data_IF_753865871877
#
_entry.id   IF_753865871877
#
_cell.length_a   1.000
_cell.length_b   1.000
_cell.length_c   1.000
_cell.angle_alpha   90.00
_cell.angle_beta   90.00
_cell.angle_gamma   90.00
#
_symmetry.space_group_name_H-M   'P 1'
#
loop_
_entity.id
_entity.type
_entity.pdbx_description
1 polymer ?
#
# COMPACT_ATOMS: atom_id res chain seq x y z
N UNK A 1 42.95 17.36 51.15
CA UNK A 1 41.99 17.01 52.99
C UNK A 1 40.64 16.42 52.39
N UNK A 2 41.06 15.59 52.52
CA UNK A 2 39.96 14.34 53.21
C UNK A 2 38.53 13.79 52.50
N UNK A 3 38.14 12.88 52.14
CA UNK A 3 38.23 11.34 52.50
C UNK A 3 36.95 10.92 51.65
N UNK A 4 37.71 9.78 51.40
CA UNK A 4 37.03 8.46 50.88
C UNK A 4 35.95 8.08 51.85
N UNK A 5 35.08 7.55 51.09
CA UNK A 5 34.30 6.08 51.88
C UNK A 5 33.72 4.87 50.38
N UNK A 6 34.50 4.20 50.05
CA UNK A 6 33.53 3.33 49.29
C UNK A 6 32.77 2.68 50.72
N UNK A 7 32.02 1.61 49.65
CA UNK A 7 31.28 0.24 50.28
C UNK A 7 31.12 -0.39 49.09
N UNK A 8 31.37 -1.84 49.64
CA UNK A 8 31.24 -3.06 49.08
C UNK A 8 30.49 -3.86 50.14
N UNK A 9 30.10 -4.65 49.51
CA UNK A 9 29.19 -6.05 49.68
C UNK A 9 28.06 -6.20 49.02
N UNK A 10 27.68 -7.46 48.32
CA UNK A 10 27.77 -8.56 48.68
C UNK A 10 27.14 -9.46 47.71
N UNK A 11 28.24 -10.26 47.53
CA UNK A 11 27.78 -11.71 46.30
C UNK A 11 26.28 -12.37 47.45
N UNK A 12 25.40 -12.90 46.11
CA UNK A 12 24.93 -13.58 46.72
C UNK A 12 24.39 -14.86 45.59
N UNK A 13 25.61 -15.96 46.30
CA UNK A 13 24.90 -17.22 44.89
C UNK A 13 23.75 -17.78 45.54
N UNK A 14 22.62 -18.36 44.20
CA UNK A 14 22.10 -19.51 44.84
C UNK A 14 21.65 -20.24 43.74
N UNK A 15 22.57 -21.39 43.43
CA UNK A 15 21.90 -22.63 43.65
C UNK A 15 20.91 -23.07 42.67
N UNK A 16 21.07 -23.67 41.52
CA UNK A 16 20.06 -24.53 40.30
C UNK A 16 19.47 -25.88 41.93
N UNK A 17 17.93 -25.71 41.41
CA UNK A 17 17.50 -27.27 41.30
C UNK A 17 16.55 -27.25 40.30
N UNK A 18 17.28 -28.22 39.65
CA UNK A 18 16.42 -29.11 39.32
C UNK A 18 15.32 -30.30 39.26
N UNK A 19 14.10 -30.76 39.12
CA UNK A 19 13.86 -32.23 39.34
C UNK A 19 13.26 -32.36 38.13
N UNK A 20 14.07 -33.55 37.19
CA UNK A 20 13.84 -34.42 36.48
C UNK A 20 12.80 -35.45 37.90
N UNK A 21 11.69 -36.18 37.37
CA UNK A 21 11.24 -37.52 38.03
C UNK A 21 10.83 -38.53 36.54
N UNK A 22 11.43 -39.27 36.85
CA UNK A 22 10.91 -40.53 35.85
C UNK A 22 9.89 -41.16 36.26
N UNK A 23 9.23 -41.68 35.43
CA UNK A 23 8.40 -42.77 36.06
C UNK A 23 8.16 -43.76 34.61
N UNK A 24 8.93 -44.82 34.42
CA UNK A 24 8.93 -46.10 33.88
C UNK A 24 8.02 -47.04 34.67
N UNK A 25 7.88 -48.26 33.36
CA UNK A 25 6.22 -48.82 33.43
C UNK A 25 6.66 -50.00 34.11
N UNK A 26 4.87 -50.43 34.40
CA UNK A 26 4.45 -51.83 35.20
C UNK A 26 3.53 -51.90 34.28
N UNK A 27 4.64 -53.41 33.98
CA UNK A 27 4.07 -54.75 33.33
C UNK A 27 3.25 -55.40 34.53
N UNK A 28 1.96 -56.01 34.14
CA UNK A 28 1.26 -57.14 34.36
C UNK A 28 -0.29 -57.27 34.55
N UNK A 29 -0.83 -58.71 34.20
CA UNK A 29 -1.86 -58.88 33.89
C UNK A 29 -2.89 -59.38 32.81
N UNK A 30 -2.35 -60.83 32.23
CA UNK A 30 -3.07 -61.71 31.67
C UNK A 30 -4.37 -62.09 32.54
N UNK A 31 -5.15 -62.20 31.67
CA UNK A 31 -6.35 -63.33 32.21
C UNK A 31 -7.55 -63.54 31.14
N UNK A 32 -7.25 -64.57 29.94
CA UNK A 32 -8.08 -64.89 29.03
C UNK A 32 -9.83 -65.41 29.93
N UNK A 33 -10.94 -64.94 29.04
CA UNK A 33 -11.98 -65.44 28.84
C UNK A 33 -12.63 -65.59 27.66
N UNK A 34 -12.30 -66.95 27.34
CA UNK A 34 -13.33 -67.70 26.24
C UNK A 34 -14.40 -68.04 26.84
N UNK A 35 -15.37 -67.61 25.73
CA UNK A 35 -16.87 -67.52 25.69
C UNK A 35 -17.59 -67.79 23.84
N UNK A 36 -17.23 -68.97 23.69
CA UNK A 36 -18.30 -69.21 22.27
C UNK A 36 -20.09 -69.13 22.68
N UNK A 37 -20.54 -68.65 21.79
CA UNK A 37 -22.06 -69.10 21.54
C UNK A 37 -22.80 -68.33 20.21
N UNK A 38 -22.87 -69.27 19.32
CA UNK A 38 -24.26 -69.26 18.56
C UNK A 38 -24.62 -68.14 17.56
N UNK A 39 -23.99 -68.38 16.28
CA UNK A 39 -24.79 -67.84 14.76
C UNK A 39 -26.23 -67.93 15.20
N UNK A 40 -26.60 -66.49 14.63
CA UNK A 40 -27.93 -66.43 13.80
C UNK A 40 -27.98 -65.41 12.39
N UNK A 41 -28.47 -66.07 11.82
CA UNK A 41 -28.58 -65.63 10.13
C UNK A 41 -29.63 -65.30 10.13
N UNK A 42 -29.62 -63.94 9.94
CA UNK A 42 -30.97 -62.84 9.25
C UNK A 42 -30.04 -61.69 8.27
N UNK A 43 -30.26 -62.27 7.32
CA UNK A 43 -30.15 -61.98 5.90
C UNK A 43 -31.61 -60.58 5.89
N UNK A 44 -30.82 -59.25 6.19
CA UNK A 44 -31.41 -58.20 5.98
C UNK A 44 -30.79 -57.55 4.60
N UNK A 45 -30.74 -57.43 3.14
CA UNK A 45 -30.60 -56.56 2.21
C UNK A 45 -31.11 -55.45 2.78
N UNK A 46 -30.66 -54.69 3.66
CA UNK A 46 -30.47 -53.47 3.20
C UNK A 46 -30.03 -52.16 2.34
N UNK A 47 -30.44 -52.23 1.53
CA UNK A 47 -29.86 -51.05 0.17
C UNK A 47 -29.46 -50.12 0.74
N UNK A 48 -28.16 -49.72 1.24
CA UNK A 48 -27.71 -48.59 1.94
C UNK A 48 -27.36 -47.69 1.03
N UNK A 49 -28.14 -46.81 0.36
CA UNK A 49 -27.65 -45.95 -0.30
C UNK A 49 -27.08 -44.75 0.21
N UNK A 50 -25.43 -44.90 0.32
CA UNK A 50 -24.76 -44.20 0.77
C UNK A 50 -25.20 -43.43 -0.01
N UNK A 51 -25.60 -42.29 0.66
CA UNK A 51 -25.38 -40.99 0.29
C UNK A 51 -24.08 -40.38 0.32
N UNK A 52 -23.08 -40.76 -0.42
CA UNK A 52 -22.02 -40.00 -0.10
C UNK A 52 -22.52 -38.25 -0.41
N UNK A 53 -22.72 -37.93 0.48
CA UNK A 53 -21.91 -36.43 0.60
C UNK A 53 -20.78 -35.70 -0.20
N UNK A 54 -21.29 -35.91 -1.22
CA UNK A 54 -19.81 -35.27 -2.42
C UNK A 54 -19.93 -33.99 -1.54
N UNK A 55 -18.96 -33.13 -0.58
CA UNK A 55 -18.71 -32.00 -0.21
C UNK A 55 -18.54 -31.41 -1.80
N UNK A 56 -19.63 -30.54 -1.74
CA UNK A 56 -18.93 -29.41 -3.03
C UNK A 56 -18.13 -28.69 -2.63
N UNK A 57 -17.16 -29.50 -3.18
CA UNK A 57 -16.17 -27.93 -3.47
C UNK A 57 -16.30 -27.07 -3.99
N UNK A 58 -16.62 -26.15 -3.17
CA UNK A 58 -17.14 -24.76 -3.48
C UNK A 58 -15.78 -23.93 -4.16
N UNK A 59 -16.14 -23.46 -5.54
CA UNK A 59 -14.65 -22.52 -6.52
C UNK A 59 -13.77 -21.93 -5.60
N UNK A 60 -12.51 -21.73 -5.27
CA UNK A 60 -12.46 -20.95 -4.59
C UNK A 60 -12.63 -19.71 -4.79
N UNK A 61 -12.25 -18.58 -3.78
CA UNK A 61 -12.81 -17.28 -3.91
C UNK A 61 -11.49 -16.38 -5.10
N UNK A 62 -12.46 -15.62 -5.72
CA UNK A 62 -11.91 -14.89 -7.17
C UNK A 62 -11.74 -13.70 -6.38
N UNK A 63 -10.86 -12.93 -6.19
CA UNK A 63 -10.53 -11.59 -5.99
C UNK A 63 -9.74 -10.79 -6.87
N UNK A 64 -10.27 -9.83 -7.33
CA UNK A 64 -9.69 -9.15 -8.00
C UNK A 64 -8.97 -7.61 -7.36
N UNK A 65 -7.74 -7.81 -8.39
CA UNK A 65 -6.80 -6.42 -7.67
C UNK A 65 -6.71 -5.77 -8.74
N UNK A 66 -7.03 -4.52 -8.95
CA UNK A 66 -7.45 -3.49 -9.62
C UNK A 66 -6.81 -2.51 -9.67
N UNK A 67 -5.66 -2.11 -9.83
CA UNK A 67 -4.62 -0.90 -9.71
C UNK A 67 -4.76 0.02 -11.43
N UNK A 68 -4.26 1.25 -10.87
CA UNK A 68 -4.47 2.37 -12.15
C UNK A 68 -3.02 1.78 -13.12
N UNK A 69 -3.34 2.00 -14.49
CA UNK A 69 -2.24 1.73 -15.26
C UNK A 69 -0.54 2.83 -14.96
N UNK A 70 0.11 1.95 -14.82
CA UNK A 70 1.73 2.70 -15.39
C UNK A 70 1.75 3.15 -13.71
N UNK A 71 1.80 2.71 -12.20
CA UNK A 71 1.83 2.51 -10.93
C UNK A 71 2.89 2.04 -10.62
N UNK A 72 4.31 1.68 -11.55
CA UNK A 72 5.12 1.36 -11.61
C UNK A 72 5.55 0.63 -10.44
N UNK A 73 6.43 0.73 -9.35
CA UNK A 73 7.19 -0.31 -8.34
C UNK A 73 5.81 -0.86 -7.27
N UNK A 74 5.48 0.31 -6.97
CA UNK A 74 4.49 -0.12 -5.89
C UNK A 74 3.21 -1.02 -6.33
N UNK A 75 2.46 -0.66 -7.39
CA UNK A 75 1.98 -1.88 -7.93
C UNK A 75 2.11 -3.31 -8.23
N UNK A 76 3.23 -3.32 -8.63
CA UNK A 76 4.28 -4.77 -8.63
C UNK A 76 4.17 -5.70 -7.21
N UNK A 77 4.83 -4.46 -6.12
CA UNK A 77 4.94 -4.71 -5.14
C UNK A 77 3.49 -5.40 -4.41
N UNK A 78 2.85 -4.65 -4.67
CA UNK A 78 1.08 -5.04 -4.15
C UNK A 78 0.50 -6.30 -5.04
N UNK A 79 1.44 -6.33 -5.97
CA UNK A 79 0.55 -7.37 -6.64
C UNK A 79 1.36 -8.61 -6.05
N UNK A 80 2.36 -9.11 -5.97
CA UNK A 80 2.90 -9.95 -5.37
C UNK A 80 2.82 -10.61 -4.15
N UNK A 81 2.38 -9.01 -3.12
CA UNK A 81 1.74 -9.12 -1.79
C UNK A 81 0.73 -9.61 -1.87
N UNK A 82 -0.85 -9.83 -2.65
CA UNK A 82 -1.73 -10.11 -3.26
C UNK A 82 -1.62 -11.49 -3.58
N UNK A 83 -0.68 -12.32 -4.75
CA UNK A 83 -0.20 -13.18 -5.09
C UNK A 83 -0.07 -13.97 -3.97
N UNK A 84 1.09 -14.05 -2.74
CA UNK A 84 1.52 -14.34 -2.02
C UNK A 84 0.54 -15.12 -1.04
N UNK A 85 -0.60 -13.78 -0.51
CA UNK A 85 -1.72 -14.09 0.18
C UNK A 85 -2.81 -15.52 -0.38
N UNK A 86 -2.89 -14.88 -2.12
CA UNK A 86 -3.73 -15.81 -2.63
C UNK A 86 -3.14 -17.30 -2.64
N UNK A 87 -2.10 -17.76 -3.11
CA UNK A 87 -1.74 -18.62 -2.52
C UNK A 87 -2.01 -19.33 -1.45
N UNK A 88 -1.55 -18.88 -0.29
CA UNK A 88 -1.88 -19.38 1.45
C UNK A 88 -3.18 -19.26 1.17
N UNK A 89 -4.11 -18.55 1.23
CA UNK A 89 -5.52 -18.80 0.84
C UNK A 89 -6.21 -19.60 0.28
N UNK A 90 -5.20 -20.25 -0.79
CA UNK A 90 -6.29 -21.18 -1.57
C UNK A 90 -7.04 -20.50 -2.63
N UNK A 91 -6.71 -19.31 -2.99
CA UNK A 91 -8.00 -18.17 -3.01
C UNK A 91 -7.04 -17.65 -4.80
N UNK A 92 -8.21 -17.43 -5.88
CA UNK A 92 -7.31 -17.15 -7.11
C UNK A 92 -7.85 -15.56 -7.24
N UNK A 93 -6.40 -14.99 -7.69
CA UNK A 93 -6.37 -13.87 -7.87
C UNK A 93 -6.86 -13.40 -9.41
N UNK A 94 -7.14 -12.24 -9.52
CA UNK A 94 -7.18 -11.65 -10.63
C UNK A 94 -6.35 -10.59 -10.89
N UNK A 95 -5.50 -9.63 -11.89
CA UNK A 95 -4.79 -8.67 -11.61
C UNK A 95 -5.41 -8.39 -13.10
N UNK A 96 -6.39 -6.92 -12.81
CA UNK A 96 -6.74 -5.89 -13.79
C UNK A 96 -6.56 -4.66 -13.58
N UNK A 97 -5.11 -4.52 -14.99
CA UNK A 97 -4.78 -2.76 -14.90
C UNK A 97 -5.84 -2.00 -15.84
N UNK A 98 -6.25 -1.33 -15.04
CA UNK A 98 -7.11 0.10 -16.07
C UNK A 98 -6.08 0.96 -17.08
N UNK A 99 -6.31 0.70 -17.96
CA UNK A 99 -5.85 1.24 -19.12
C UNK A 99 -6.89 2.15 -19.63
N UNK A 100 -6.53 3.32 -19.95
CA UNK A 100 -7.49 4.45 -20.17
C UNK A 100 -7.74 3.75 -21.75
N UNK A 101 -8.59 4.32 -22.43
CA UNK A 101 -9.00 3.47 -23.84
C UNK A 101 -7.93 4.78 -24.78
N UNK A 102 -7.10 4.30 -25.47
CA UNK A 102 -6.57 5.14 -26.39
C UNK A 102 -7.49 6.05 -26.87
N UNK A 103 -7.13 7.45 -26.95
CA UNK A 103 -7.41 8.61 -27.98
C UNK A 103 -7.58 8.22 -29.12
N UNK A 104 -8.39 8.15 -30.39
CA UNK A 104 -8.40 8.28 -31.82
C UNK A 104 -6.90 8.72 -31.88
N UNK A 105 -6.33 7.66 -32.94
CA UNK A 105 -5.34 7.52 -33.19
C UNK A 105 -4.72 8.92 -34.48
N UNK A 106 -5.59 9.87 -34.42
CA UNK A 106 -5.58 11.22 -35.49
C UNK A 106 -5.41 12.56 -34.44
N UNK A 107 -4.38 12.24 -33.75
CA UNK A 107 -4.11 13.64 -33.06
C UNK A 107 -3.66 14.46 -34.35
N UNK A 108 -4.26 15.90 -34.59
CA UNK A 108 -3.25 17.12 -35.20
C UNK A 108 -1.90 17.17 -35.09
N UNK A 109 -0.81 17.23 -35.90
CA UNK A 109 0.26 17.40 -35.52
C UNK A 109 0.90 19.02 -34.85
N UNK A 110 0.13 19.67 -34.44
CA UNK A 110 0.45 20.64 -33.77
C UNK A 110 -0.13 20.93 -31.95
N UNK A 111 1.10 20.93 -31.22
CA UNK A 111 0.97 21.24 -30.01
C UNK A 111 -0.50 22.29 -29.20
N UNK A 112 -0.57 23.09 -30.65
CA UNK A 112 -1.29 24.33 -29.97
C UNK A 112 -2.85 23.59 -29.89
N UNK A 113 -2.90 22.58 -31.42
CA UNK A 113 -4.83 22.15 -31.55
C UNK A 113 -4.52 21.25 -29.88
N UNK A 114 -3.90 20.50 -29.09
CA UNK A 114 -3.97 19.77 -28.16
C UNK A 114 -5.01 20.44 -26.95
N UNK A 115 -4.52 21.94 -26.88
CA UNK A 115 -4.70 22.47 -25.69
C UNK A 115 -6.06 22.93 -25.94
N UNK A 116 -6.26 23.45 -27.18
CA UNK A 116 -7.70 23.84 -27.87
C UNK A 116 -8.69 22.50 -27.42
N UNK A 117 -8.38 21.64 -27.87
CA UNK A 117 -9.14 20.41 -28.07
C UNK A 117 -9.58 19.74 -26.55
N UNK A 118 -8.59 19.85 -25.77
CA UNK A 118 -8.88 19.58 -24.44
C UNK A 118 -10.03 20.68 -23.45
N UNK A 119 -9.78 22.32 -23.77
CA UNK A 119 -10.72 22.76 -23.70
C UNK A 119 -12.13 23.13 -24.10
N UNK A 120 -11.76 22.68 -25.42
CA UNK A 120 -13.44 22.32 -25.82
C UNK A 120 -13.96 21.45 -26.05
N UNK A 121 -13.31 20.43 -25.22
CA UNK A 121 -14.38 18.87 -24.62
C UNK A 121 -14.18 19.10 -23.23
N UNK A 122 -13.49 20.02 -22.56
CA UNK A 122 -14.03 20.57 -21.71
C UNK A 122 -15.48 21.30 -21.36
N UNK A 123 -15.12 22.07 -22.29
CA UNK A 123 -16.42 23.05 -22.63
C UNK A 123 -17.70 22.18 -22.82
N UNK A 124 -17.70 21.37 -24.27
CA UNK A 124 -18.73 20.20 -24.68
C UNK A 124 -19.18 19.61 -23.07
N UNK A 125 -18.09 19.40 -22.48
CA UNK A 125 -19.12 17.72 -21.02
C UNK A 125 -19.57 19.32 -19.82
N UNK A 126 -19.68 20.40 -20.73
CA UNK A 126 -20.52 21.59 -19.40
C UNK A 126 -22.22 21.37 -19.40
N UNK A 127 -22.68 19.76 -19.57
CA UNK A 127 -23.91 19.86 -19.07
C UNK A 127 -23.89 18.22 -18.69
N UNK A 128 -23.98 18.06 -17.66
CA UNK A 128 -23.88 16.42 -16.81
C UNK A 128 -23.32 16.08 -15.57
N UNK A 129 -23.78 16.30 -14.70
CA UNK A 129 -22.70 14.99 -13.48
C UNK A 129 -22.01 14.37 -13.42
N UNK A 130 -20.81 14.92 -13.18
CA UNK A 130 -19.53 14.06 -12.82
C UNK A 130 -18.66 13.46 -14.70
N UNK A 131 -18.36 14.07 -14.93
CA UNK A 131 -17.63 13.74 -16.33
C UNK A 131 -16.05 13.22 -15.61
N UNK A 132 -16.13 11.71 -15.68
CA UNK A 132 -14.85 10.89 -14.87
C UNK A 132 -13.61 11.40 -16.27
N UNK A 133 -12.20 11.39 -15.21
CA UNK A 133 -11.36 11.50 -16.41
C UNK A 133 -11.67 10.29 -17.16
N UNK A 134 -10.58 9.81 -18.28
CA UNK A 134 -9.78 8.94 -18.69
C UNK A 134 -9.71 7.91 -17.84
N UNK A 135 -9.15 8.06 -17.04
CA UNK A 135 -8.27 6.95 -15.97
C UNK A 135 -9.14 6.43 -15.18
N UNK A 136 -10.02 7.30 -14.32
CA UNK A 136 -10.97 6.96 -13.65
C UNK A 136 -12.28 6.18 -14.53
N UNK A 137 -12.51 6.22 -15.74
CA UNK A 137 -13.41 5.58 -16.42
C UNK A 137 -13.08 3.98 -16.79
N UNK A 138 -11.35 4.19 -17.19
CA UNK A 138 -11.02 2.94 -17.19
C UNK A 138 -10.63 2.14 -15.93
N UNK A 139 -10.42 2.37 -14.80
CA UNK A 139 -10.63 1.95 -13.62
C UNK A 139 -12.19 1.48 -13.22
N UNK A 140 -13.36 1.99 -13.51
CA UNK A 140 -14.75 1.46 -13.21
C UNK A 140 -15.00 0.82 -14.77
N UNK A 141 -14.20 0.34 -15.44
CA UNK A 141 -14.80 -0.64 -16.54
C UNK A 141 -13.52 -1.47 -16.36
N UNK A 142 -12.94 -1.55 -15.62
CA UNK A 142 -11.60 -2.82 -15.28
C UNK A 142 -12.43 -4.03 -13.93
N UNK A 143 -13.15 -2.87 -13.33
CA UNK A 143 -14.02 -3.55 -11.99
C UNK A 143 -15.38 -4.02 -13.24
N UNK A 144 -16.23 -3.32 -13.59
CA UNK A 144 -17.33 -4.07 -13.99
C UNK A 144 -16.44 -5.61 -15.19
N UNK A 145 -15.49 -5.34 -15.52
CA UNK A 145 -15.26 -6.70 -16.75
C UNK A 145 -14.74 -7.65 -15.23
N UNK A 146 -14.05 -7.20 -14.16
CA UNK A 146 -14.15 -8.13 -12.95
C UNK A 146 -15.24 -9.26 -12.27
N UNK A 147 -15.79 -7.90 -12.32
CA UNK A 147 -17.37 -8.70 -11.72
C UNK A 147 -18.39 -9.43 -12.97
N UNK A 148 -17.97 -9.10 -13.82
CA UNK A 148 -18.61 -10.33 -15.13
C UNK A 148 -17.47 -11.41 -14.95
N UNK A 149 -16.92 -11.16 -14.80
CA UNK A 149 -15.99 -12.30 -14.62
C UNK A 149 -16.16 -13.24 -13.04
N UNK A 150 -16.95 -12.81 -12.43
CA UNK A 150 -17.11 -13.64 -11.59
C UNK A 150 -16.22 -13.52 -10.48
N UNK A 151 -15.79 -12.07 -9.78
CA UNK A 151 -14.95 -11.41 -8.75
C UNK A 151 -15.92 -11.92 -7.59
N UNK A 152 -15.92 -12.04 -6.33
CA UNK A 152 -16.26 -12.44 -5.20
C UNK A 152 -15.88 -11.56 -4.16
N UNK A 153 -14.93 -10.79 -4.40
CA UNK A 153 -14.00 -9.43 -3.48
C UNK A 153 -13.27 -8.42 -4.86
N UNK A 154 -13.10 -7.19 -4.31
CA UNK A 154 -12.25 -6.46 -4.43
C UNK A 154 -11.32 -5.86 -3.91
N UNK A 155 -9.91 -5.57 -4.60
CA UNK A 155 -8.82 -5.01 -3.84
C UNK A 155 -8.80 -3.66 -5.10
N UNK A 156 -8.85 -2.48 -4.36
CA UNK A 156 -9.25 -1.71 -5.54
C UNK A 156 -7.74 -0.02 -5.21
N UNK A 157 -6.93 0.37 -5.54
CA UNK A 157 -6.28 1.56 -5.70
C UNK A 157 -7.06 2.36 -6.23
N UNK A 158 -7.69 3.37 -5.55
CA UNK A 158 -8.80 4.33 -5.96
C UNK A 158 -8.13 5.52 -6.44
N UNK A 159 -8.49 6.02 -7.65
CA UNK A 159 -7.97 7.67 -8.49
C UNK A 159 -8.81 8.35 -7.84
N UNK A 160 -9.87 8.63 -6.85
CA UNK A 160 -10.61 9.62 -6.58
C UNK A 160 -11.89 9.05 -5.81
N UNK A 161 -12.55 9.99 -5.22
CA UNK A 161 -13.98 9.83 -4.14
C UNK A 161 -14.73 9.53 -5.23
N UNK A 162 -15.06 10.13 -6.36
CA UNK A 162 -16.37 10.20 -7.13
C UNK A 162 -16.10 8.43 -7.82
N UNK A 163 -15.00 7.95 -8.63
CA UNK A 163 -14.45 6.45 -8.75
C UNK A 163 -14.45 5.56 -8.12
N UNK A 164 -14.27 5.59 -6.74
CA UNK A 164 -14.40 4.56 -5.34
C UNK A 164 -15.94 4.61 -5.29
N UNK A 165 -16.94 5.54 -5.45
CA UNK A 165 -18.52 5.63 -5.27
C UNK A 165 -19.22 4.95 -5.75
N UNK A 166 -18.86 5.01 -7.39
CA UNK A 166 -19.56 3.95 -8.32
C UNK A 166 -18.73 2.46 -8.21
N UNK A 167 -17.70 2.66 -8.02
CA UNK A 167 -16.93 1.25 -8.17
C UNK A 167 -18.02 0.31 -6.67
N UNK A 168 -18.04 1.22 -5.16
CA UNK A 168 -18.80 0.48 -4.52
C UNK A 168 -20.08 0.61 -4.99
N UNK A 169 -21.09 1.15 -5.64
CA UNK A 169 -22.17 0.92 -6.32
C UNK A 169 -22.46 0.23 -6.94
N UNK A 170 -21.16 -0.20 -7.64
CA UNK A 170 -21.48 -1.82 -8.71
C UNK A 170 -21.02 -2.78 -7.86
N UNK A 171 -20.67 -3.10 -6.97
CA UNK A 171 -19.78 -4.27 -6.27
C UNK A 171 -21.43 -4.57 -5.20
N UNK A 172 -22.40 -3.38 -4.53
CA UNK A 172 -23.35 -3.85 -4.16
C UNK A 172 -24.79 -4.27 -5.05
N UNK A 173 -24.62 -3.51 -6.37
CA UNK A 173 -25.92 -4.07 -7.26
C UNK A 173 -25.88 -4.59 -8.20
N UNK A 174 -24.53 -5.48 -8.59
CA UNK A 174 -24.15 -6.37 -9.84
C UNK A 174 -24.15 -7.72 -9.05
N UNK A 175 -24.23 -8.14 -7.89
CA UNK A 175 -24.18 -9.60 -7.67
C UNK A 175 -25.26 -9.86 -7.76
N UNK A 176 -25.60 -11.48 -8.20
CA UNK A 176 -26.74 -11.73 -8.01
C UNK A 176 -27.29 -12.57 -6.61
N UNK A 177 -26.34 -12.51 -5.72
CA UNK A 177 -26.35 -13.25 -4.38
C UNK A 177 -26.72 -11.95 -3.30
N UNK A 178 -27.43 -12.56 -2.38
CA UNK A 178 -27.94 -11.29 -1.33
C UNK A 178 -26.91 -10.89 -0.46
N UNK A 179 -25.77 -10.92 -0.93
CA UNK A 179 -24.23 -10.42 -0.07
C UNK A 179 -23.20 -9.61 -0.81
N UNK A 180 -23.28 -8.26 -0.13
CA UNK A 180 -22.43 -7.57 -1.01
C UNK A 180 -21.29 -7.77 -1.59
N UNK A 181 -20.53 -7.42 -2.70
CA UNK A 181 -19.04 -8.21 -2.77
C UNK A 181 -17.94 -7.12 -1.61
N UNK A 182 -17.43 -7.10 -1.25
CA UNK A 182 -16.46 -7.15 -0.34
C UNK A 182 -15.48 -5.84 -0.86
N UNK A 183 -15.53 -4.77 -0.45
CA UNK A 183 -14.27 -4.17 -1.08
C UNK A 183 -13.12 -3.53 -0.29
N UNK A 184 -11.94 -3.76 -0.80
CA UNK A 184 -10.94 -3.69 0.09
C UNK A 184 -10.26 -2.84 -0.59
N UNK A 185 -9.75 -1.42 -0.31
CA UNK A 185 -9.08 0.01 -0.52
C UNK A 185 -8.02 0.24 0.21
N UNK A 186 -6.83 0.32 -1.05
CA UNK A 186 -5.52 0.02 -1.24
C UNK A 186 -5.35 1.78 -0.89
N UNK A 187 -4.02 1.71 -0.59
CA UNK A 187 -2.85 3.01 -0.34
C UNK A 187 -3.72 4.50 0.30
N UNK A 188 -4.87 4.88 -0.37
CA UNK A 188 -5.59 6.39 0.00
C UNK A 188 -6.80 5.82 0.54
N UNK A 189 -7.37 6.98 1.77
CA UNK A 189 -8.31 6.30 2.59
C UNK A 189 -9.43 7.58 2.16
N UNK A 190 -10.52 7.31 1.16
CA UNK A 190 -11.54 8.12 1.07
C UNK A 190 -12.60 7.75 1.68
N UNK A 191 -13.16 9.35 2.10
CA UNK A 191 -14.53 8.65 3.10
C UNK A 191 -15.56 8.69 2.54
N UNK A 192 -15.74 7.60 1.87
CA UNK A 192 -17.05 6.55 0.78
C UNK A 192 -17.38 5.76 1.89
N UNK A 193 -18.93 5.84 1.95
CA UNK A 193 -19.10 4.52 2.63
C UNK A 193 -19.31 3.11 1.99
N UNK A 194 -19.45 2.04 2.63
CA UNK A 194 -19.55 0.49 1.76
C UNK A 194 -18.42 0.48 1.68
N UNK A 195 -17.13 0.65 2.22
CA UNK A 195 -15.56 0.42 1.90
C UNK A 195 -15.49 -1.07 3.18
N UNK A 196 -15.36 -2.13 3.05
CA UNK A 196 -15.02 -3.18 3.81
C UNK A 196 -13.48 -3.47 4.76
N UNK A 197 -12.82 -2.53 4.23
CA UNK A 197 -11.30 -2.29 4.92
C UNK A 197 -10.48 -0.88 4.16
N UNK A 198 -10.15 -0.84 4.73
CA UNK A 198 -8.34 -0.01 4.03
C UNK A 198 -7.52 -0.35 4.79
N UNK A 199 -6.48 -0.70 3.55
CA UNK A 199 -5.10 -0.36 3.90
C UNK A 199 -4.21 0.43 3.59
N UNK A 200 -3.39 1.33 4.51
CA UNK A 200 -3.03 2.43 4.15
C UNK A 200 -1.91 2.73 4.67
N UNK A 201 -1.28 3.59 4.93
CA UNK A 201 0.27 4.45 5.19
C UNK A 201 -0.41 5.48 6.00
N UNK A 202 0.04 5.61 7.59
CA UNK A 202 -0.16 6.92 8.01
C UNK A 202 0.16 8.16 7.31
N UNK A 203 -0.33 8.48 6.87
CA UNK A 203 0.15 10.13 5.74
C UNK A 203 0.43 11.09 6.51
N UNK A 204 -0.33 11.03 7.82
CA UNK A 204 0.48 12.19 8.51
C UNK A 204 0.98 12.14 8.77
N UNK A 205 1.53 10.91 9.44
CA UNK A 205 2.94 10.41 10.30
C UNK A 205 4.24 10.61 9.22
N UNK A 206 3.66 10.26 7.91
CA UNK A 206 4.79 9.83 6.69
C UNK A 206 5.23 11.33 6.25
N UNK A 207 4.44 12.40 6.35
CA UNK A 207 4.90 13.52 6.39
C UNK A 207 5.32 14.28 7.05
N UNK A 208 5.06 14.48 8.43
CA UNK A 208 5.63 14.47 9.91
C UNK A 208 7.37 13.98 9.43
N UNK A 209 7.31 13.07 9.70
CA UNK A 209 8.96 12.38 9.31
C UNK A 209 9.57 13.07 8.06
N UNK A 210 8.89 13.46 6.86
CA UNK A 210 9.38 14.46 5.93
C UNK A 210 10.24 15.45 6.23
N UNK A 211 8.77 15.80 6.99
CA UNK A 211 9.17 17.22 7.48
C UNK A 211 10.20 17.49 8.38
N UNK A 212 11.04 16.49 9.59
CA UNK A 212 11.79 16.43 10.57
C UNK A 212 13.25 16.16 9.62
N UNK A 213 12.93 15.30 8.58
CA UNK A 213 14.16 14.88 8.00
C UNK A 213 14.87 15.98 7.37
N UNK A 214 13.75 16.62 6.75
CA UNK A 214 14.29 17.76 6.30
C UNK A 214 14.72 19.22 6.69
N UNK A 215 14.34 19.63 8.07
CA UNK A 215 14.79 20.25 9.07
C UNK A 215 15.74 19.90 9.82
N UNK A 216 16.24 18.30 9.96
CA UNK A 216 17.35 17.91 10.39
C UNK A 216 18.62 18.01 9.30
N UNK A 217 18.38 17.86 8.16
CA UNK A 217 19.45 18.33 6.57
C UNK A 217 19.34 19.70 7.17
N UNK A 218 18.55 20.72 7.21
CA UNK A 218 19.38 21.93 6.91
C UNK A 218 19.62 22.49 7.98
N UNK A 219 19.44 21.63 8.82
CA UNK A 219 20.18 22.83 10.85
C UNK A 219 19.27 23.40 11.20
N UNK A 220 17.84 23.41 11.11
CA UNK A 220 16.65 24.05 11.43
C UNK A 220 16.29 25.11 10.65
N UNK A 221 17.00 25.55 9.58
CA UNK A 221 16.76 26.73 8.98
C UNK A 221 16.98 27.06 7.14
N UNK A 222 16.65 27.45 6.49
CA UNK A 222 16.60 27.70 4.92
C UNK A 222 15.38 27.44 4.53
N UNK A 223 14.78 27.63 3.32
CA UNK A 223 14.24 27.55 2.57
C UNK A 223 13.43 26.50 2.09
N UNK A 224 12.28 26.04 1.71
CA UNK A 224 11.81 24.59 1.78
C UNK A 224 10.47 24.69 0.68
N UNK A 225 10.90 24.05 -0.77
CA UNK A 225 9.04 24.02 -1.10
C UNK A 225 8.76 22.66 -1.32
N UNK A 226 7.20 22.81 -1.02
CA UNK A 226 6.87 21.55 -1.43
C UNK A 226 6.11 21.34 -2.95
N UNK A 227 6.76 19.90 -3.89
CA UNK A 227 6.36 19.67 -4.54
C UNK A 227 5.10 18.85 -4.43
N UNK A 228 4.10 18.27 -5.39
CA UNK A 228 3.22 17.28 -5.65
C UNK A 228 1.66 17.18 -4.72
N UNK A 229 1.50 18.24 -3.66
CA UNK A 229 0.65 18.67 -3.17
C UNK A 229 -0.97 18.25 -4.42
N UNK A 230 -1.74 17.52 -3.50
CA UNK A 230 -3.22 17.85 -4.42
C UNK A 230 -3.95 17.94 -3.94
N UNK A 231 -4.86 18.42 -3.79
CA UNK A 231 -5.85 19.10 -2.76
C UNK A 231 -7.12 18.09 -2.93
N UNK A 232 -7.29 17.55 -4.16
CA UNK A 232 -8.46 16.35 -3.61
C UNK A 232 -7.91 15.03 -3.66
N UNK A 233 -7.00 14.46 -3.55
CA UNK A 233 -5.92 13.02 -2.97
C UNK A 233 -6.13 13.08 -1.12
N UNK A 234 -6.74 12.31 -0.55
CA UNK A 234 -6.76 12.56 0.82
C UNK A 234 -5.16 12.25 1.32
N UNK A 235 -4.52 11.14 0.93
CA UNK A 235 -3.62 11.01 1.20
C UNK A 235 -2.13 11.78 0.90
N UNK A 236 -2.25 12.74 -0.13
CA UNK A 236 -1.02 13.96 -0.55
C UNK A 236 -1.56 15.08 0.76
N UNK A 237 -3.27 15.11 0.85
CA UNK A 237 -3.66 16.21 1.64
C UNK A 237 -2.97 16.21 3.26
N UNK A 238 -3.13 14.83 3.56
CA UNK A 238 -2.55 14.67 5.12
C UNK A 238 -0.65 14.25 5.48
N UNK A 239 -0.52 13.68 4.08
CA UNK A 239 1.31 14.34 3.81
C UNK A 239 1.57 15.68 4.07
N UNK A 240 0.52 16.50 2.97
CA UNK A 240 0.99 18.04 2.92
C UNK A 240 1.37 18.48 4.78
N UNK A 241 -0.21 18.07 5.37
CA UNK A 241 -0.21 18.50 6.62
C UNK A 241 0.45 18.03 7.53
N UNK A 242 1.30 16.78 7.75
CA UNK A 242 1.76 16.29 8.72
C UNK A 242 3.36 16.93 8.14
N UNK A 243 3.41 17.45 6.96
CA UNK A 243 5.23 18.02 6.90
C UNK A 243 4.73 19.48 7.33
N UNK A 244 4.03 20.07 7.11
CA UNK A 244 3.93 21.80 7.70
C UNK A 244 3.95 21.59 9.29
N UNK A 245 3.55 20.11 10.14
CA UNK A 245 3.33 20.29 11.04
C UNK A 245 4.47 20.22 11.94
N UNK A 246 5.47 19.63 11.45
CA UNK A 246 6.95 19.40 11.72
C UNK A 246 7.59 20.44 11.67
N UNK A 247 7.42 21.05 10.50
CA UNK A 247 8.17 22.77 9.60
C UNK A 247 8.09 23.73 10.93
N UNK A 248 7.14 23.80 11.34
CA UNK A 248 6.04 24.66 12.57
C UNK A 248 6.56 24.60 13.80
N UNK A 249 7.78 23.80 14.23
CA UNK A 249 8.80 23.40 15.09
C UNK A 249 9.87 24.23 14.78
N UNK A 250 10.47 24.37 13.93
CA UNK A 250 11.36 24.93 13.06
C UNK A 250 11.45 26.71 12.67
N UNK A 251 10.69 27.72 13.26
CA UNK A 251 10.80 29.31 12.68
C UNK A 251 11.67 29.52 12.50
N UNK A 252 12.82 29.34 12.12
CA UNK A 252 13.68 29.83 10.67
C UNK A 252 13.80 28.97 9.28
N UNK A 253 13.13 27.78 9.73
CA UNK A 253 12.84 27.55 8.00
C UNK A 253 11.54 28.14 7.60
N UNK A 254 11.66 28.89 6.05
CA UNK A 254 10.02 29.20 5.12
C UNK A 254 9.81 28.30 4.15
N UNK A 255 8.87 27.96 4.56
CA UNK A 255 8.16 27.32 3.48
C UNK A 255 7.43 28.00 2.13
N UNK A 256 8.48 27.73 1.03
CA UNK A 256 7.73 28.93 -0.25
C UNK A 256 6.60 28.10 -0.59
N UNK A 257 5.69 29.08 -1.58
CA UNK A 257 4.20 28.37 -2.07
C UNK A 257 4.80 26.90 -2.62
N UNK A 258 3.75 26.59 -2.61
CA UNK A 258 3.53 24.81 -3.06
C UNK A 258 3.27 24.97 -4.61
N UNK A 259 3.57 24.16 -5.14
CA UNK A 259 3.49 23.64 -6.53
C UNK A 259 2.75 22.34 -6.58
N UNK A 260 1.18 22.63 -7.09
CA UNK A 260 0.28 21.29 -7.81
C UNK A 260 1.17 20.91 -8.72
N UNK A 261 1.46 19.32 -9.02
CA UNK A 261 2.16 18.81 -10.04
C UNK A 261 1.42 17.02 -9.88
N UNK A 262 1.12 16.73 -10.99
CA UNK A 262 0.61 14.87 -10.85
C UNK A 262 1.34 13.92 -11.88
N UNK A 263 2.79 14.82 -12.73
CA UNK A 263 3.31 13.78 -13.74
C UNK A 263 4.82 14.48 -13.46
N UNK A 264 5.78 13.53 -13.74
CA UNK A 264 7.47 13.49 -13.52
C UNK A 264 7.36 15.05 -14.63
N UNK A 265 6.81 15.25 -15.90
CA UNK A 265 7.23 16.35 -16.80
C UNK A 265 6.57 17.91 -15.61
N UNK A 266 5.76 18.10 -14.97
CA UNK A 266 4.89 18.74 -14.81
C UNK A 266 5.65 19.09 -13.23
N UNK A 267 6.14 18.08 -12.65
CA UNK A 267 7.06 18.74 -11.48
C UNK A 267 8.47 18.87 -11.48
N UNK A 268 9.09 18.35 -12.87
CA UNK A 268 9.90 19.18 -13.26
C UNK A 268 10.14 20.70 -13.70
N UNK A 269 9.39 21.06 -14.28
CA UNK A 269 8.50 22.38 -14.40
C UNK A 269 8.28 23.25 -13.41
N UNK A 270 7.94 23.02 -12.67
CA UNK A 270 7.80 23.65 -11.04
C UNK A 270 8.64 23.60 -10.52
N UNK A 271 9.78 22.44 -10.09
CA UNK A 271 11.26 22.63 -9.55
C UNK A 271 11.84 23.54 -10.44
N UNK A 272 11.95 24.04 -11.72
CA UNK A 272 12.76 24.75 -12.81
C UNK A 272 12.00 26.33 -12.17
N UNK A 273 10.60 26.59 -12.48
CA UNK A 273 10.05 27.82 -11.77
C UNK A 273 10.35 27.68 -10.27
N UNK A 274 10.14 27.00 -9.19
CA UNK A 274 10.54 27.49 -7.82
C UNK A 274 12.21 27.94 -8.10
N UNK A 275 12.96 27.52 -8.39
CA UNK A 275 14.58 27.39 -8.67
C UNK A 275 15.14 28.67 -9.73
N UNK A 276 14.17 29.08 -10.45
CA UNK A 276 14.40 30.60 -10.69
C UNK A 276 13.83 31.85 -10.25
N UNK A 277 12.66 31.64 -9.10
CA UNK A 277 12.16 32.37 -8.69
C UNK A 277 12.58 32.97 -7.42
N UNK A 278 12.84 31.69 -7.01
CA UNK A 278 12.85 31.71 -5.10
C UNK A 278 14.18 31.25 -4.88
N UNK A 279 14.98 31.28 -4.04
CA UNK A 279 16.16 30.27 -3.23
C UNK A 279 15.32 29.37 -2.45
N UNK A 280 15.85 28.14 -2.71
CA UNK A 280 15.40 26.80 -2.24
C UNK A 280 16.43 25.84 -1.79
N UNK A 281 16.54 26.44 -0.25
CA UNK A 281 17.00 25.04 0.46
C UNK A 281 17.17 23.52 0.10
N UNK A 282 15.93 23.15 0.09
CA UNK A 282 15.35 22.11 -0.23
C UNK A 282 14.05 21.31 -0.95
N UNK A 283 13.89 20.52 -1.09
CA UNK A 283 12.14 20.24 -1.60
C UNK A 283 12.05 19.51 -0.83
N UNK A 284 10.96 18.67 -0.33
CA UNK A 284 9.96 17.90 -0.32
C UNK A 284 8.82 17.59 -1.23
N UNK A 285 9.29 16.47 -1.56
CA UNK A 285 8.39 15.79 -2.72
C UNK A 285 7.30 14.65 -2.41
N UNK A 286 5.91 15.09 -2.01
CA UNK A 286 4.92 14.21 -1.65
C UNK A 286 4.31 12.93 -2.28
N UNK A 287 5.00 13.01 -3.76
CA UNK A 287 4.78 11.44 -4.32
C UNK A 287 6.14 11.37 -5.10
N UNK A 288 6.11 10.23 -5.78
CA UNK A 288 7.07 9.79 -7.05
C UNK A 288 7.34 10.16 -8.05
N UNK A 289 6.31 10.82 -8.55
CA UNK A 289 6.71 12.16 -9.68
C UNK A 289 6.99 13.44 -9.53
N UNK A 290 6.85 13.85 -8.61
CA UNK A 290 7.57 15.16 -7.94
C UNK A 290 8.92 14.81 -7.46
N UNK A 291 9.06 13.84 -6.71
CA UNK A 291 10.36 13.51 -6.47
C UNK A 291 11.14 13.72 -7.70
N UNK A 292 11.00 12.66 -8.83
CA UNK A 292 11.82 12.16 -9.61
C UNK A 292 12.11 13.49 -11.09
N UNK A 293 10.75 14.50 -10.63
CA UNK A 293 11.06 15.64 -11.08
C UNK A 293 11.36 16.67 -10.83
N UNK A 294 11.49 17.13 -9.56
CA UNK A 294 12.66 17.76 -8.47
C UNK A 294 14.01 17.07 -9.00
N UNK A 295 14.38 15.72 -8.82
CA UNK A 295 15.89 15.15 -9.01
C UNK A 295 16.31 15.59 -10.78
N UNK A 296 15.57 15.73 -11.60
CA UNK A 296 16.09 16.37 -12.79
C UNK A 296 16.49 16.95 -13.19
N UNK A 297 15.77 18.24 -12.31
CA UNK A 297 15.74 19.64 -12.58
C UNK A 297 17.44 20.18 -11.56
N UNK A 298 17.10 19.63 -10.54
CA UNK A 298 18.50 19.26 -9.57
C UNK A 298 19.74 19.01 -10.53
N UNK A 299 19.76 17.65 -11.32
CA UNK A 299 20.76 17.19 -11.97
C UNK A 299 21.35 17.72 -13.46
N UNK A 300 19.64 18.53 -14.41
CA UNK A 300 20.43 19.42 -15.16
C UNK A 300 21.14 20.73 -14.38
N UNK A 301 21.04 21.23 -13.64
CA UNK A 301 21.37 22.19 -12.69
C UNK A 301 22.63 21.99 -12.08
N UNK A 302 22.94 21.10 -11.76
CA UNK A 302 24.31 20.49 -10.87
C UNK A 302 24.36 20.70 -9.87
N UNK A 303 23.03 20.86 -8.82
CA UNK A 303 22.65 21.36 -8.10
C UNK A 303 22.66 20.24 -6.78
N UNK A 304 22.50 18.89 -7.30
CA UNK A 304 22.21 17.79 -6.13
C UNK A 304 23.04 17.94 -5.17
N UNK A 305 24.06 18.31 -5.11
CA UNK A 305 25.03 18.61 -3.53
C UNK A 305 24.34 20.10 -2.78
N UNK A 306 24.04 20.40 -3.32
CA UNK A 306 23.46 22.06 -2.85
C UNK A 306 22.14 22.13 -1.96
N UNK A 307 21.00 21.76 -3.17
CA UNK A 307 19.78 21.75 -2.49
C UNK A 307 19.33 20.03 -2.23
N UNK A 308 18.61 20.30 -1.05
CA UNK A 308 18.16 18.94 -0.58
C UNK A 308 17.19 18.26 -0.82
N UNK A 309 17.04 16.94 -1.40
CA UNK A 309 15.58 16.30 -1.11
C UNK A 309 15.40 15.33 -0.56
N UNK A 310 13.99 15.29 -0.04
CA UNK A 310 13.30 14.61 0.74
C UNK A 310 12.02 14.43 0.01
N UNK A 311 12.28 12.94 -0.58
CA UNK A 311 10.91 11.95 -1.47
C UNK A 311 10.07 11.25 -0.78
N UNK A 312 9.18 10.75 -1.70
CA UNK A 312 8.47 9.68 -1.66
C UNK A 312 8.41 8.30 -2.67
N UNK A 313 8.42 7.67 -2.14
CA UNK A 313 8.40 6.10 -3.28
C UNK A 313 9.82 5.46 -3.34
N UNK A 314 9.79 4.36 -3.91
CA UNK A 314 10.79 3.24 -3.84
C UNK A 314 11.33 2.64 -5.09
N UNK A 315 10.76 3.50 -6.15
CA UNK A 315 11.41 3.32 -8.07
C UNK A 315 12.86 2.91 -7.75
N UNK A 316 13.19 2.38 -8.94
CA UNK A 316 14.41 1.50 -9.00
C UNK A 316 15.69 2.50 -9.15
N UNK A 317 15.05 3.96 -9.80
CA UNK A 317 15.94 4.87 -10.07
C UNK A 317 16.53 5.83 -9.10
N UNK A 318 14.79 6.09 -7.61
CA UNK A 318 14.91 6.57 -6.94
C UNK A 318 15.99 6.37 -5.89
N UNK A 319 15.99 4.58 -5.53
CA UNK A 319 17.16 4.15 -5.17
C UNK A 319 18.41 4.69 -5.93
N UNK A 320 18.94 4.39 -7.08
CA UNK A 320 20.03 4.73 -7.60
C UNK A 320 20.44 6.25 -7.16
N UNK A 321 19.29 7.06 -7.49
CA UNK A 321 19.67 8.31 -6.95
C UNK A 321 19.63 8.56 -5.65
N UNK A 322 19.73 7.61 -4.76
CA UNK A 322 19.97 7.56 -3.11
C UNK A 322 20.99 7.14 -2.77
N UNK A 323 21.58 6.10 -3.37
CA UNK A 323 23.18 6.07 -3.50
C UNK A 323 24.06 6.94 -3.86
N UNK A 324 23.66 7.30 -5.31
CA UNK A 324 24.31 8.86 -5.49
C UNK A 324 24.17 10.08 -4.52
N UNK A 325 23.03 10.23 -3.61
CA UNK A 325 22.89 11.02 -2.60
C UNK A 325 22.19 12.36 -3.65
N UNK A 326 21.75 12.18 -4.51
CA UNK A 326 20.80 13.20 -5.14
C UNK A 326 19.33 13.22 -4.42
N UNK A 327 19.04 11.98 -3.50
CA UNK A 327 17.74 12.23 -2.73
C UNK A 327 18.72 11.92 -1.10
N UNK A 328 18.42 12.82 -0.60
CA UNK A 328 19.21 12.45 1.09
C UNK A 328 18.09 11.60 2.11
N UNK A 329 17.11 11.52 1.49
CA UNK A 329 15.74 10.58 2.14
C UNK A 329 14.44 10.20 1.49
N UNK A 330 14.21 9.14 1.41
CA UNK A 330 13.02 8.45 0.90
C UNK A 330 11.96 8.01 1.72
N UNK A 331 10.98 8.29 2.09
CA UNK A 331 9.59 7.96 2.72
C UNK A 331 9.01 6.22 1.90
N UNK A 332 9.07 5.41 2.10
CA UNK A 332 8.77 4.27 0.94
C UNK A 332 7.94 3.68 2.06
N UNK A 333 7.00 3.03 1.49
CA UNK A 333 5.37 2.22 1.45
C UNK A 333 6.05 0.83 1.00
N UNK A 334 4.83 0.34 1.99
CA UNK A 334 4.62 -1.31 2.25
C UNK A 334 3.67 -2.20 0.96
N UNK A 335 4.16 -1.77 -0.04
CA UNK A 335 2.90 -2.38 -1.01
C UNK A 335 2.67 -3.80 -1.08
N UNK A 336 3.40 -4.55 -0.41
CA UNK A 336 3.66 -5.87 -0.38
C UNK A 336 2.64 -6.75 0.48
N UNK A 337 2.98 -5.72 1.73
CA UNK A 337 2.13 -5.55 3.00
C UNK A 337 0.41 -5.37 2.63
N UNK A 338 0.66 -4.32 1.81
CA UNK A 338 -0.78 -3.64 1.50
C UNK A 338 -1.54 -4.74 0.76
N UNK A 339 -0.68 -5.35 -0.51
CA UNK A 339 -1.63 -6.70 -1.11
C UNK A 339 -1.91 -7.64 -0.13
N UNK A 340 -0.87 -7.64 0.17
CA UNK A 340 -1.21 -9.22 1.19
C UNK A 340 -2.29 -9.45 2.19
N UNK A 341 -1.70 -7.88 3.55
CA UNK A 341 -2.90 -8.17 3.93
C UNK A 341 -4.34 -7.51 3.52
N UNK A 342 -4.84 -7.00 2.37
CA UNK A 342 -5.75 -6.76 1.66
C UNK A 342 -6.77 -7.58 1.20
N UNK A 343 -5.66 -8.34 0.57
CA UNK A 343 -6.27 -10.09 -0.14
C UNK A 343 -6.69 -10.97 1.56
N UNK A 344 -6.08 -10.80 2.60
CA UNK A 344 -6.41 -11.65 3.66
C UNK A 344 -7.67 -11.01 4.45
N UNK A 345 -7.97 -9.57 4.07
CA UNK A 345 -8.85 -9.23 5.07
C UNK A 345 -10.45 -9.10 3.93
N UNK A 346 -10.19 -9.71 2.43
CA UNK A 346 -11.08 -10.37 1.19
C UNK A 346 -11.31 -11.66 1.73
N UNK A 347 -10.31 -12.24 2.02
CA UNK A 347 -10.61 -13.72 2.14
C UNK A 347 -11.27 -13.85 3.26
N UNK A 348 -11.22 -13.38 4.68
CA UNK A 348 -11.48 -13.56 5.99
C UNK A 348 -13.05 -12.99 5.53
N UNK A 349 -13.45 -11.44 4.69
CA UNK A 349 -14.80 -11.56 5.16
C UNK A 349 -15.78 -12.52 3.85
N UNK A 350 -14.65 -12.90 3.18
CA UNK A 350 -15.98 -13.97 2.34
C UNK A 350 -16.20 -15.13 3.14
N UNK A 351 -15.30 -15.47 4.21
CA UNK A 351 -15.73 -16.32 4.86
C UNK A 351 -16.48 -16.41 6.32
N UNK A 352 -16.77 -14.73 6.34
CA UNK A 352 -17.95 -14.16 7.36
C UNK A 352 -17.01 -14.53 8.33
N UNK A 353 -16.13 -14.05 8.58
CA UNK A 353 -15.03 -13.49 9.65
C UNK A 353 -15.19 -12.03 9.72
N UNK A 354 -14.99 -11.77 11.01
CA UNK A 354 -14.96 -10.16 11.37
C UNK A 354 -13.03 -9.55 10.70
N UNK A 355 -13.09 -8.87 9.89
CA UNK A 355 -12.21 -8.17 9.57
C UNK A 355 -11.86 -6.45 9.99
N UNK A 356 -10.95 -5.97 9.82
CA UNK A 356 -10.69 -4.62 10.58
C UNK A 356 -11.03 -3.77 9.73
N UNK A 357 -11.28 -2.55 10.29
CA UNK A 357 -12.07 -1.27 8.91
C UNK A 357 -10.81 -0.55 8.76
N UNK A 358 -9.64 -0.93 9.33
CA UNK A 358 -8.40 0.08 8.42
C UNK A 358 -7.18 -0.97 9.29
N UNK A 359 -6.40 -1.34 8.96
CA UNK A 359 -5.44 -1.85 8.54
C UNK A 359 -3.95 -0.66 8.15
N UNK A 360 -3.56 0.11 9.39
CA UNK A 360 -2.47 1.23 8.97
C UNK A 360 -0.52 0.45 8.84
N UNK A 361 -0.57 0.70 7.51
CA UNK A 361 1.36 0.37 7.48
C UNK A 361 2.50 0.80 8.44
N UNK A 362 3.37 0.04 8.41
CA UNK A 362 4.28 0.87 8.87
C UNK A 362 5.02 2.09 7.57
N UNK A 363 5.27 3.10 7.67
CA UNK A 363 6.33 3.99 6.36
C UNK A 363 7.76 3.84 7.48
N UNK A 364 8.86 4.18 6.37
CA UNK A 364 9.92 3.55 6.64
C UNK A 364 10.74 5.17 5.95
N UNK A 365 11.47 5.55 6.68
CA UNK A 365 12.53 6.59 6.53
C UNK A 365 13.66 6.12 6.15
N UNK A 366 14.06 6.08 4.89
CA UNK A 366 15.09 5.25 4.17
C UNK A 366 16.26 6.19 3.52
N UNK A 367 17.49 6.38 3.71
CA UNK A 367 18.40 7.25 3.58
C UNK A 367 19.90 5.90 3.22
N UNK A 368 21.21 6.03 2.33
CA UNK A 368 22.34 5.53 2.48
C UNK A 368 22.79 4.57 3.36
N UNK A 369 22.22 5.50 4.91
CA UNK A 369 23.10 4.61 5.70
C UNK A 369 21.84 3.34 6.23
N UNK A 370 20.92 3.40 6.02
CA UNK A 370 20.34 2.32 6.14
C UNK A 370 19.57 1.59 5.43
N UNK A 371 19.65 2.09 3.88
CA UNK A 371 18.97 1.23 3.22
C UNK A 371 19.20 -0.16 3.23
N UNK A 372 20.06 -0.76 3.26
CA UNK A 372 20.79 -2.09 3.35
C UNK A 372 20.82 -2.85 4.82
N UNK A 373 20.13 -1.92 5.45
CA UNK A 373 19.77 -3.02 6.67
C UNK A 373 18.54 -3.92 6.42
N UNK A 374 18.42 -5.11 6.93
CA UNK A 374 17.85 -6.41 6.32
C UNK A 374 16.31 -5.59 6.40
N UNK A 375 15.69 -5.16 6.92
CA UNK A 375 14.27 -4.81 7.26
C UNK A 375 13.49 -3.66 6.24
N UNK A 376 15.10 -3.01 5.82
CA UNK A 376 14.72 -1.87 4.78
C UNK A 376 15.23 -2.48 3.80
N UNK A 377 15.80 -3.59 3.15
CA UNK A 377 16.51 -4.66 2.37
C UNK A 377 14.90 -5.59 1.61
N UNK A 378 14.01 -5.95 2.86
CA UNK A 378 13.35 -6.76 2.10
C UNK A 378 11.91 -5.89 1.90
N UNK A 379 11.70 -4.46 2.02
CA UNK A 379 10.87 -3.38 1.49
C UNK A 379 11.11 -2.58 0.01
N UNK A 380 12.56 -2.36 -0.10
CA UNK A 380 13.23 -1.90 -0.91
C UNK A 380 13.10 -3.44 -2.13
N UNK A 381 13.01 -4.26 -2.08
CA UNK A 381 13.83 -5.39 -2.85
C UNK A 381 12.87 -6.81 -2.85
N UNK A 382 11.63 -6.47 -2.81
CA UNK A 382 10.53 -7.97 -2.46
C UNK A 382 10.85 -8.62 -3.87
N UNK A 383 11.32 -7.98 -5.02
CA UNK A 383 12.29 -9.46 -6.06
C UNK A 383 12.87 -10.06 -5.63
N UNK A 384 13.56 -10.44 -4.91
CA UNK A 384 15.23 -10.71 -4.71
C UNK A 384 15.13 -11.96 -3.97
N UNK A 385 14.13 -12.65 -3.35
CA UNK A 385 14.18 -13.83 -2.40
C UNK A 385 13.99 -15.05 -3.33
#
# INVERSE_FOLDING_TARGET
>A
MMKNKANKASIGRMVSTDPFNEFSPSILGVRSFMGIVAVSCCLFLGTACGISNADSVQPPPRVALITPAGTGELAEAIRLGAEAAAKENGAELMTVEAFPSEAPTHAPANPDSMIHLEMELQELSGQGVGAYSSREQAQIRAVTQALEQGASALLVDPLSEEALSEIIQKAQTENASEMSIPVIVLNDEFPVKGITSVISMDNVEAGRQAGEAMAELLGGRGSVALLGPDPVNPGLIHREQGVLEALEQYPEIQVEPKSVCGTRDVCWQAAKQLLDEQQVDGFIALQEPASLGAADELHRRKLEHQVKIVGFGSEQQQLEQLQEGVFQHLIVQNGFSAGYLGLNQAVARLNDQQVQTRVTLETKLVSTDNMFWMDNQKLLFPFVQ
#
